data_IF_680165520045
#
_entry.id   IF_680165520045
#
_cell.length_a   1.000
_cell.length_b   1.000
_cell.length_c   1.000
_cell.angle_alpha   90.00
_cell.angle_beta   90.00
_cell.angle_gamma   90.00
#
_symmetry.space_group_name_H-M   'P 1'
#
loop_
_entity.id
_entity.type
_entity.pdbx_description
1 polymer ?
#
# COMPACT_ATOMS: atom_id res chain seq x y z
N UNK A 1 -0.69 -25.05 -2.53
CA UNK A 1 -0.91 -25.73 -3.43
C UNK A 1 -1.91 -24.52 -4.41
N UNK A 2 -1.97 -24.50 -5.26
CA UNK A 2 -2.97 -23.01 -6.50
C UNK A 2 -4.41 -23.43 -6.27
N UNK A 3 -4.88 -24.50 -5.40
CA UNK A 3 -6.36 -24.61 -4.68
C UNK A 3 -6.17 -23.68 -3.66
N UNK A 4 -5.23 -24.15 -2.67
CA UNK A 4 -5.79 -22.78 -1.62
C UNK A 4 -5.39 -21.48 -1.95
N UNK A 5 -4.74 -21.11 -3.02
CA UNK A 5 -4.38 -19.69 -3.40
C UNK A 5 -5.83 -18.49 -4.03
N UNK A 6 -6.16 -17.68 -2.57
CA UNK A 6 -7.44 -16.99 -3.31
C UNK A 6 -7.05 -15.75 -4.34
N UNK A 7 -7.17 -16.30 -5.96
CA UNK A 7 -7.10 -14.96 -6.94
C UNK A 7 -8.13 -13.85 -6.33
N UNK A 8 -7.69 -12.85 -6.71
CA UNK A 8 -8.94 -12.21 -6.94
C UNK A 8 -9.73 -12.17 -8.17
N UNK A 9 -11.04 -11.63 -8.42
CA UNK A 9 -12.32 -11.82 -8.91
C UNK A 9 -12.38 -10.70 -9.74
N UNK A 10 -13.23 -10.47 -10.30
CA UNK A 10 -13.45 -9.75 -10.91
C UNK A 10 -14.55 -8.64 -9.84
N UNK A 11 -15.08 -8.88 -8.61
CA UNK A 11 -15.62 -8.22 -7.92
C UNK A 11 -14.89 -7.75 -6.48
N UNK A 12 -13.46 -8.33 -6.51
CA UNK A 12 -12.68 -7.69 -5.83
C UNK A 12 -11.74 -6.56 -6.49
N UNK A 13 -12.15 -6.45 -7.70
CA UNK A 13 -11.24 -5.58 -8.60
C UNK A 13 -12.41 -4.00 -8.12
N UNK A 14 -11.31 -3.32 -7.63
CA UNK A 14 -12.10 -1.50 -7.34
C UNK A 14 -12.28 -1.17 -8.94
N UNK A 15 -12.99 0.30 -8.71
CA UNK A 15 -12.99 1.12 -10.15
C UNK A 15 -11.60 1.98 -10.16
N UNK A 16 -11.12 1.75 -11.19
CA UNK A 16 -9.34 2.38 -11.35
C UNK A 16 -9.63 3.74 -12.02
N UNK A 17 -9.70 4.93 -11.46
CA UNK A 17 -9.04 5.83 -12.24
C UNK A 17 -7.92 5.96 -12.71
N UNK A 18 -7.67 5.64 -14.04
CA UNK A 18 -6.58 6.13 -14.56
C UNK A 18 -6.21 7.65 -15.22
N UNK A 19 -5.34 8.12 -14.95
CA UNK A 19 -4.52 9.37 -15.33
C UNK A 19 -3.12 9.30 -15.79
N UNK A 20 -3.09 10.69 -16.90
CA UNK A 20 -1.74 10.48 -17.61
C UNK A 20 -0.92 11.66 -16.78
N UNK A 21 0.30 11.78 -16.60
CA UNK A 21 1.08 12.71 -16.80
C UNK A 21 2.02 12.49 -17.83
N UNK A 22 2.13 13.22 -18.93
CA UNK A 22 3.19 13.24 -19.80
C UNK A 22 4.58 13.96 -19.97
N UNK A 23 5.62 13.90 -19.65
CA UNK A 23 7.12 14.16 -19.61
C UNK A 23 7.77 13.22 -20.57
N UNK A 24 7.75 14.43 -22.15
CA UNK A 24 9.15 13.34 -23.14
C UNK A 24 9.93 13.44 -22.16
N UNK A 25 11.06 12.33 -22.89
CA UNK A 25 12.12 12.49 -23.24
C UNK A 25 13.13 13.57 -24.32
N UNK A 26 13.89 14.59 -23.96
CA UNK A 26 14.64 15.02 -24.82
C UNK A 26 15.53 14.54 -25.22
N UNK A 27 15.75 13.21 -25.65
CA UNK A 27 17.47 12.17 -25.94
C UNK A 27 16.07 11.12 -27.11
N UNK A 28 15.39 11.38 -26.71
CA UNK A 28 14.54 9.94 -27.85
C UNK A 28 13.78 10.60 -28.77
N UNK A 29 13.39 9.42 -29.82
CA UNK A 29 12.80 9.68 -31.14
C UNK A 29 11.28 9.69 -30.13
N UNK A 30 10.48 10.56 -30.12
CA UNK A 30 9.00 10.58 -30.40
C UNK A 30 8.89 11.16 -28.47
N UNK A 31 9.91 11.17 -28.08
CA UNK A 31 10.31 11.47 -26.30
C UNK A 31 9.56 10.16 -25.59
N UNK A 32 9.69 9.00 -26.17
CA UNK A 32 9.43 7.65 -25.41
C UNK A 32 10.70 7.32 -24.66
N UNK A 33 10.10 6.68 -23.33
CA UNK A 33 10.33 5.86 -22.20
C UNK A 33 10.24 5.01 -22.28
N UNK A 34 11.53 4.07 -21.34
CA UNK A 34 10.85 2.39 -20.98
C UNK A 34 9.92 2.72 -19.26
N UNK A 35 9.31 1.64 -19.51
CA UNK A 35 8.50 1.37 -17.88
C UNK A 35 8.05 0.35 -18.39
N UNK A 36 8.96 -0.96 -17.96
CA UNK A 36 8.76 -2.24 -17.83
C UNK A 36 8.08 -2.59 -16.55
N UNK A 37 8.57 -1.92 -15.49
CA UNK A 37 8.67 -2.64 -14.47
C UNK A 37 7.88 -1.69 -13.35
N UNK A 38 7.28 -0.22 -14.15
CA UNK A 38 6.33 0.41 -13.75
C UNK A 38 5.36 0.14 -12.34
N UNK A 39 4.72 -1.15 -12.53
CA UNK A 39 3.83 -1.66 -11.79
C UNK A 39 4.22 -2.10 -10.64
N UNK A 40 5.39 -2.18 -10.39
CA UNK A 40 6.82 -3.43 -9.47
C UNK A 40 7.13 -1.71 -8.49
N UNK A 41 7.61 -0.16 -9.28
CA UNK A 41 8.24 0.65 -8.28
C UNK A 41 6.95 1.36 -7.18
N UNK A 42 6.16 1.70 -7.74
CA UNK A 42 4.81 2.53 -6.78
C UNK A 42 4.13 1.97 -6.03
N UNK A 43 3.16 0.92 -6.61
CA UNK A 43 2.12 0.39 -6.18
C UNK A 43 2.41 -0.11 -4.47
N UNK A 44 3.52 -0.78 -4.15
CA UNK A 44 3.94 -1.11 -3.25
C UNK A 44 3.52 -0.15 -2.05
N UNK A 45 4.46 1.16 -2.13
CA UNK A 45 4.54 2.05 -1.29
C UNK A 45 2.85 2.93 -1.37
N UNK A 46 2.81 2.91 -2.34
CA UNK A 46 0.87 3.70 -2.95
C UNK A 46 0.00 2.66 -1.65
N UNK A 47 -0.01 1.54 -2.10
CA UNK A 47 -0.83 0.33 -0.94
C UNK A 47 -0.99 0.65 0.26
N UNK A 48 0.57 0.66 0.53
CA UNK A 48 0.71 1.05 2.30
C UNK A 48 0.61 2.24 2.62
N UNK A 49 1.02 3.10 2.26
CA UNK A 49 0.25 4.54 2.56
C UNK A 49 -1.49 4.45 2.68
N UNK A 50 -2.12 3.66 1.82
CA UNK A 50 -3.57 4.10 2.17
C UNK A 50 -4.11 3.12 3.05
N UNK A 51 -3.43 1.83 3.42
CA UNK A 51 -3.15 1.28 4.32
C UNK A 51 -3.35 2.10 5.98
N UNK A 52 -2.24 2.52 5.55
CA UNK A 52 -1.77 3.59 6.88
C UNK A 52 -2.91 4.58 7.38
N UNK A 53 -3.05 5.33 6.03
CA UNK A 53 -4.12 6.50 6.43
C UNK A 53 -5.68 5.85 6.93
N UNK A 54 -5.98 4.38 6.24
CA UNK A 54 -7.33 4.19 6.69
C UNK A 54 -6.94 3.36 8.42
N UNK A 55 -5.97 2.73 8.82
CA UNK A 55 -5.48 3.06 10.32
C UNK A 55 -5.14 3.90 10.71
N UNK A 56 -4.84 5.22 10.43
CA UNK A 56 -4.80 6.22 11.37
C UNK A 56 -5.77 6.42 12.60
N UNK A 57 -7.04 6.37 12.08
CA UNK A 57 -7.77 6.59 13.67
C UNK A 57 -7.82 5.28 14.68
N UNK A 58 -6.90 4.09 14.08
CA UNK A 58 -6.48 3.42 15.33
C UNK A 58 -5.39 3.76 15.97
N UNK A 59 -4.91 4.73 15.42
CA UNK A 59 -3.16 4.55 15.96
C UNK A 59 -2.53 3.53 15.75
N UNK A 60 -2.42 2.80 14.46
CA UNK A 60 -2.00 1.40 14.06
C UNK A 60 -1.20 1.82 13.33
N UNK A 61 -0.26 1.67 12.74
CA UNK A 61 1.30 1.98 11.33
C UNK A 61 1.45 0.13 10.78
N UNK A 62 1.53 -0.25 9.65
CA UNK A 62 2.18 -0.84 9.26
C UNK A 62 3.15 -0.45 7.64
N UNK A 63 4.81 -1.47 8.73
CA UNK A 63 6.08 -0.25 8.04
C UNK A 63 6.98 -1.61 7.61
N UNK A 64 6.49 -2.77 6.74
CA UNK A 64 6.61 -3.93 5.75
C UNK A 64 5.97 -4.03 4.98
N UNK A 65 6.40 -4.25 3.98
CA UNK A 65 6.03 -5.11 2.47
C UNK A 65 6.07 -6.43 2.79
N UNK A 66 5.49 -7.20 2.08
CA UNK A 66 3.72 -6.72 1.67
C UNK A 66 2.75 -6.86 2.83
N UNK A 67 1.99 -6.53 2.81
CA UNK A 67 0.82 -5.46 3.67
C UNK A 67 0.10 -6.89 3.70
N UNK A 68 -0.32 -7.77 4.23
CA UNK A 68 -0.57 -8.67 4.73
C UNK A 68 -2.14 -9.11 5.55
N UNK A 69 -2.84 -9.49 5.76
CA UNK A 69 -4.16 -9.37 6.56
C UNK A 69 -3.47 -9.95 7.99
N UNK A 70 -2.30 -10.35 8.60
CA UNK A 70 -1.97 -10.76 9.41
C UNK A 70 -1.33 -9.61 10.08
N UNK A 71 -0.26 -9.01 9.05
CA UNK A 71 0.26 -7.51 9.50
C UNK A 71 -0.41 -6.64 10.07
N UNK A 72 -1.81 -6.36 9.05
CA UNK A 72 -2.56 -5.20 9.71
C UNK A 72 -3.52 -5.50 11.27
N UNK A 73 -3.62 -6.58 11.05
CA UNK A 73 -4.35 -7.15 12.27
C UNK A 73 -2.84 -6.99 13.77
N UNK A 74 -1.70 -7.76 14.02
CA UNK A 74 -0.92 -7.22 14.61
C UNK A 74 -0.83 -6.15 14.89
N UNK A 75 -0.84 -5.13 13.79
CA UNK A 75 -0.45 -3.62 14.27
C UNK A 75 -1.41 -2.67 14.86
N UNK A 76 -3.24 -3.12 14.33
CA UNK A 76 -4.10 -3.15 15.21
C UNK A 76 -3.97 -3.20 16.50
N UNK A 77 -3.84 -4.64 17.30
CA UNK A 77 -3.40 -5.81 18.65
C UNK A 77 -2.91 -4.68 19.21
N UNK A 78 -1.30 -4.79 18.59
CA UNK A 78 -0.27 -3.63 19.33
C UNK A 78 -0.99 -2.17 19.74
N UNK A 79 -1.53 -1.56 18.65
CA UNK A 79 -1.96 0.25 19.11
C UNK A 79 -3.06 -0.04 20.42
N UNK A 80 -4.23 -1.14 20.43
CA UNK A 80 -4.94 -1.65 21.71
C UNK A 80 -4.20 -1.37 22.38
N UNK A 81 -2.83 -2.21 22.90
CA UNK A 81 -2.75 -2.57 23.75
C UNK A 81 -1.58 -1.10 24.57
N UNK A 82 -1.28 -0.86 23.95
CA UNK A 82 -0.26 0.28 24.28
C UNK A 82 -1.17 1.73 24.17
N UNK A 83 -2.65 1.70 24.12
CA UNK A 83 -3.52 2.48 24.51
C UNK A 83 -3.80 2.02 26.12
N UNK A 84 -4.02 0.78 26.50
CA UNK A 84 -4.89 0.28 27.86
C UNK A 84 -3.21 0.53 28.70
N UNK A 85 -1.99 0.54 28.47
CA UNK A 85 -1.24 0.73 29.31
C UNK A 85 -0.51 2.31 29.16
N UNK A 86 -1.05 3.25 28.87
CA UNK A 86 -1.10 4.37 29.26
C UNK A 86 0.73 5.78 28.26
N UNK A 87 0.89 4.62 27.72
CA UNK A 87 2.44 4.37 26.75
C UNK A 87 2.10 4.90 25.04
N UNK A 88 0.86 5.80 25.15
CA UNK A 88 0.72 6.46 23.96
C UNK A 88 0.98 7.71 23.75
N UNK A 89 2.35 7.98 24.15
CA UNK A 89 2.46 9.01 23.66
C UNK A 89 2.75 8.77 21.93
N UNK A 90 2.51 10.11 21.58
CA UNK A 90 2.77 10.07 19.69
C UNK A 90 4.63 10.44 20.00
N UNK A 91 5.37 9.75 18.71
CA UNK A 91 6.62 10.06 18.46
C UNK A 91 5.90 11.08 17.91
N UNK A 92 6.38 12.26 17.67
CA UNK A 92 6.59 13.80 17.20
C UNK A 92 7.44 13.21 15.97
#
# INVERSE_FOLDING_TARGET
TFADYLLPGASEMPDVRVLHMETPSPYTTFGQKGVGEGGAIGPGAAITNAINDALRPLGAEVCEIPVTPRRVLRAIVEAAGNREDGTGGRPT
#
